data_IF_820426271790
#
_entry.id   IF_820426271790
#
_cell.length_a   1.000
_cell.length_b   1.000
_cell.length_c   1.000
_cell.angle_alpha   90.00
_cell.angle_beta   90.00
_cell.angle_gamma   90.00
#
_symmetry.space_group_name_H-M   'P 1'
#
loop_
_entity.id
_entity.type
_entity.pdbx_description
1 polymer ?
#
# COMPACT_ATOMS: atom_id res chain seq x y z
N UNK A 1 4.61 11.37 -26.05
CA UNK A 1 6.17 11.78 -25.40
C UNK A 1 6.28 13.10 -25.03
N UNK A 2 6.52 14.21 -25.79
CA UNK A 2 6.49 15.76 -25.45
C UNK A 2 5.44 15.85 -23.92
N UNK A 3 4.27 15.31 -24.86
CA UNK A 3 2.73 16.18 -23.90
C UNK A 3 2.78 15.12 -22.32
N UNK A 4 3.30 13.89 -22.39
CA UNK A 4 3.45 13.52 -20.98
C UNK A 4 4.63 14.25 -19.85
N UNK A 5 5.60 14.88 -20.59
CA UNK A 5 6.56 15.64 -20.52
C UNK A 5 6.34 16.92 -20.00
N UNK A 6 5.50 17.34 -20.40
CA UNK A 6 4.32 18.82 -20.25
C UNK A 6 3.60 18.62 -19.13
N UNK A 7 2.96 17.52 -19.25
CA UNK A 7 1.90 17.18 -17.79
C UNK A 7 2.41 16.85 -16.67
N UNK A 8 3.95 15.93 -16.73
CA UNK A 8 4.70 16.10 -15.70
C UNK A 8 5.49 17.03 -14.63
N UNK A 9 6.23 17.91 -16.27
CA UNK A 9 6.65 19.45 -15.23
C UNK A 9 5.19 19.84 -15.02
N UNK A 10 4.20 20.09 -15.14
CA UNK A 10 3.00 21.00 -14.33
C UNK A 10 2.56 20.63 -13.20
N UNK A 11 2.49 18.92 -13.01
CA UNK A 11 2.78 18.26 -12.05
C UNK A 11 3.92 18.57 -10.96
N UNK A 12 5.00 18.83 -11.47
CA UNK A 12 6.09 18.70 -10.29
C UNK A 12 6.18 20.55 -10.11
N UNK A 13 5.61 21.08 -10.49
CA UNK A 13 5.55 22.79 -10.21
C UNK A 13 4.24 22.84 -9.12
N UNK A 14 3.27 21.88 -9.41
CA UNK A 14 2.36 22.16 -8.31
C UNK A 14 2.54 21.67 -7.21
N UNK A 15 3.55 20.49 -7.17
CA UNK A 15 3.91 19.83 -6.02
C UNK A 15 5.23 19.74 -5.53
N UNK A 16 6.00 20.58 -5.87
CA UNK A 16 7.47 20.37 -5.48
C UNK A 16 7.84 21.95 -5.87
N UNK A 17 6.75 22.89 -6.48
CA UNK A 17 7.62 24.62 -6.45
C UNK A 17 7.96 24.50 -7.91
N UNK A 18 8.72 23.25 -8.52
CA UNK A 18 10.02 23.74 -9.41
C UNK A 18 9.68 22.57 -10.60
N UNK A 19 9.48 23.35 -12.10
CA UNK A 19 9.36 21.76 -12.87
C UNK A 19 10.76 21.25 -13.69
N UNK A 20 11.80 21.61 -13.10
CA UNK A 20 12.98 20.91 -13.32
C UNK A 20 13.67 19.90 -12.15
N UNK A 21 12.98 19.62 -11.42
CA UNK A 21 13.24 19.23 -10.19
C UNK A 21 13.33 17.84 -10.68
N UNK A 22 14.33 16.83 -10.10
CA UNK A 22 14.27 15.54 -10.75
C UNK A 22 13.07 14.41 -9.52
N UNK A 23 12.59 15.13 -8.45
CA UNK A 23 11.55 14.66 -7.70
C UNK A 23 10.66 14.30 -8.35
N UNK A 24 10.19 13.29 -7.82
CA UNK A 24 8.84 12.26 -8.30
C UNK A 24 8.14 11.61 -7.12
N UNK A 25 6.91 11.49 -7.23
CA UNK A 25 6.34 10.53 -6.50
C UNK A 25 6.45 8.81 -6.61
N UNK A 26 7.00 7.56 -6.21
CA UNK A 26 7.71 7.06 -5.93
C UNK A 26 6.56 5.90 -6.66
N UNK A 27 5.67 5.63 -5.73
CA UNK A 27 4.90 4.55 -6.22
C UNK A 27 4.37 4.82 -7.64
N UNK A 28 3.65 6.35 -8.15
CA UNK A 28 3.32 6.55 -9.25
C UNK A 28 4.15 6.39 -10.35
N UNK A 29 5.18 6.75 -10.71
CA UNK A 29 6.93 6.29 -10.74
C UNK A 29 6.62 5.33 -11.53
N UNK A 30 6.57 4.02 -9.92
CA UNK A 30 7.28 2.91 -10.21
C UNK A 30 5.95 2.25 -10.91
N UNK A 31 4.60 2.58 -10.39
CA UNK A 31 3.35 2.35 -11.30
C UNK A 31 3.43 2.75 -12.83
N UNK A 32 3.35 3.40 -13.36
CA UNK A 32 3.82 3.81 -14.92
C UNK A 32 4.91 2.88 -15.41
N UNK A 33 6.12 2.85 -15.24
CA UNK A 33 6.60 2.00 -15.68
C UNK A 33 6.69 0.53 -15.30
N UNK A 34 5.91 -0.01 -14.25
CA UNK A 34 5.49 -1.19 -14.18
C UNK A 34 4.25 -1.53 -14.89
N UNK A 35 3.45 -0.88 -15.24
CA UNK A 35 2.51 -0.99 -16.08
C UNK A 35 2.82 -0.77 -17.87
N UNK A 36 3.89 -0.41 -17.81
CA UNK A 36 4.54 -0.34 -19.34
C UNK A 36 5.32 -1.72 -19.63
N UNK A 37 6.17 -2.49 -19.17
CA UNK A 37 6.82 -3.57 -18.84
C UNK A 37 5.50 -5.14 -18.65
N UNK A 38 4.12 -4.54 -18.22
CA UNK A 38 3.05 -5.49 -17.69
C UNK A 38 3.38 -6.60 -16.64
N UNK A 39 4.24 -6.07 -15.45
CA UNK A 39 4.46 -6.52 -14.22
C UNK A 39 3.35 -5.49 -13.22
N UNK A 40 3.19 -4.23 -13.23
CA UNK A 40 1.84 -3.83 -12.49
C UNK A 40 1.04 -5.45 -11.96
N UNK A 41 1.11 -5.56 -10.38
CA UNK A 41 0.07 -6.46 -9.84
C UNK A 41 -1.07 -5.53 -9.57
N UNK A 42 -2.51 -6.22 -10.72
CA UNK A 42 -3.79 -6.16 -10.29
C UNK A 42 -4.39 -6.33 -8.96
N UNK A 43 -4.41 -5.03 -8.09
CA UNK A 43 -4.59 -5.32 -6.61
C UNK A 43 -6.04 -6.10 -6.25
N UNK A 44 -7.09 -5.55 -7.14
CA UNK A 44 -8.22 -6.19 -7.34
C UNK A 44 -8.25 -7.41 -7.81
N UNK A 45 -7.58 -7.81 -8.33
CA UNK A 45 -7.32 -9.51 -8.85
C UNK A 45 -7.29 -10.45 -7.86
N UNK A 46 -5.87 -9.43 -6.96
CA UNK A 46 -5.34 -10.04 -5.76
C UNK A 46 -5.91 -9.99 -5.13
N UNK A 47 -7.07 -9.08 -4.74
CA UNK A 47 -7.67 -9.56 -3.51
C UNK A 47 -8.99 -10.71 -3.53
N UNK A 48 -9.22 -11.40 -5.11
CA UNK A 48 -9.94 -12.36 -5.10
C UNK A 48 -9.25 -13.74 -5.09
N UNK A 49 -7.73 -13.58 -5.42
CA UNK A 49 -6.64 -14.66 -4.98
C UNK A 49 -6.04 -14.97 -4.03
N UNK A 50 -6.11 -14.11 -3.14
CA UNK A 50 -4.98 -14.12 -1.91
C UNK A 50 -5.33 -12.53 -1.49
N UNK A 51 -6.27 -12.58 -0.74
CA UNK A 51 -6.64 -11.60 0.35
C UNK A 51 -5.68 -11.23 1.56
N UNK A 52 -4.54 -12.43 1.66
CA UNK A 52 -3.79 -11.67 2.61
C UNK A 52 -2.73 -11.03 1.97
N UNK A 53 -2.16 -11.42 1.06
CA UNK A 53 -1.19 -10.78 0.07
C UNK A 53 -1.82 -9.36 -0.21
N UNK A 54 -2.81 -9.33 -0.93
CA UNK A 54 -3.74 -7.74 -1.35
C UNK A 54 -3.36 -6.97 -0.44
N UNK A 55 -4.12 -7.31 0.77
CA UNK A 55 -3.85 -6.27 2.12
C UNK A 55 -2.74 -6.04 2.36
N UNK A 56 -1.53 -7.05 2.43
CA UNK A 56 -0.05 -6.54 2.94
C UNK A 56 0.37 -5.27 1.82
N UNK A 57 0.07 -5.86 0.28
CA UNK A 57 0.58 -4.69 -1.14
C UNK A 57 -0.19 -3.47 -0.75
N UNK A 58 -1.61 -3.47 -0.15
CA UNK A 58 -2.59 -2.27 -0.25
C UNK A 58 -1.70 -1.38 0.63
N UNK A 59 -2.00 -2.11 2.19
CA UNK A 59 -2.11 -1.22 3.56
C UNK A 59 -1.04 -1.29 4.26
N UNK A 60 -0.02 -2.57 3.37
CA UNK A 60 1.95 -2.15 3.86
C UNK A 60 2.77 -1.40 3.42
N UNK A 61 4.11 -1.80 3.75
CA UNK A 61 4.61 -0.78 2.90
C UNK A 61 4.99 -1.74 1.14
N UNK A 62 5.33 -0.42 0.52
CA UNK A 62 5.50 -0.58 -0.94
C UNK A 62 6.92 -0.94 -0.94
N UNK A 63 7.39 -2.81 -0.46
CA UNK A 63 8.48 -2.81 -0.91
C UNK A 63 8.66 -3.60 -2.54
N UNK A 64 10.07 -3.40 -2.75
CA UNK A 64 10.18 -3.92 -4.34
C UNK A 64 10.03 -5.17 -4.94
N UNK A 65 9.89 -5.88 -3.47
CA UNK A 65 9.22 -7.13 -3.89
C UNK A 65 7.87 -7.35 -4.60
N UNK A 66 7.04 -6.55 -4.79
CA UNK A 66 5.48 -6.15 -5.53
C UNK A 66 5.99 -6.53 -6.32
N UNK A 67 6.97 -5.48 -7.16
CA UNK A 67 6.90 -5.57 -8.69
C UNK A 67 7.81 -6.60 -9.65
N UNK A 68 8.12 -7.89 -8.87
CA UNK A 68 8.33 -9.19 -9.14
C UNK A 68 7.56 -9.91 -8.85
N UNK A 69 6.48 -9.22 -8.34
CA UNK A 69 5.27 -10.49 -7.77
C UNK A 69 4.07 -11.15 -9.23
N UNK A 70 4.51 -10.44 -9.96
CA UNK A 70 3.51 -10.65 -11.55
C UNK A 70 4.21 -10.57 -12.54
N UNK A 71 3.74 -10.88 -14.21
CA UNK A 71 4.30 -10.44 -15.22
C UNK A 71 5.75 -11.63 -15.60
N UNK A 72 6.76 -11.26 -16.54
CA UNK A 72 7.76 -11.14 -17.19
C UNK A 72 8.90 -11.14 -16.14
N UNK A 73 9.57 -11.68 -15.54
CA UNK A 73 10.78 -11.65 -14.40
C UNK A 73 10.59 -11.61 -13.04
N UNK A 74 9.00 -12.30 -12.80
CA UNK A 74 8.27 -12.48 -11.52
C UNK A 74 9.94 -13.88 -10.60
N UNK A 75 9.69 -13.46 -9.05
CA UNK A 75 10.45 -14.52 -8.66
C UNK A 75 9.41 -14.74 -7.22
N UNK A 76 9.74 -16.15 -7.16
CA UNK A 76 8.64 -16.84 -6.63
C UNK A 76 8.70 -16.79 -5.42
N UNK A 77 10.00 -16.05 -5.00
CA UNK A 77 10.30 -15.82 -3.50
C UNK A 77 9.66 -14.51 -3.25
N UNK A 78 8.80 -13.53 -4.12
CA UNK A 78 8.27 -12.20 -3.65
C UNK A 78 7.11 -12.36 -2.53
N UNK A 79 6.53 -13.48 -3.18
CA UNK A 79 5.36 -13.57 -1.70
C UNK A 79 5.51 -13.54 -0.60
N UNK A 80 6.42 -14.79 -0.19
CA UNK A 80 6.83 -15.07 1.18
C UNK A 80 7.77 -13.29 1.73
N UNK A 81 8.64 -12.88 0.17
CA UNK A 81 9.52 -12.18 1.23
C UNK A 81 8.25 -10.77 1.61
N UNK A 82 7.50 -10.39 0.80
CA UNK A 82 6.36 -9.55 1.31
C UNK A 82 5.80 -9.74 2.88
N UNK A 83 5.37 -11.22 2.78
CA UNK A 83 4.16 -11.54 3.98
C UNK A 83 5.56 -11.34 5.52
N UNK A 84 6.93 -11.95 5.08
CA UNK A 84 7.60 -11.96 6.68
C UNK A 84 8.82 -10.77 6.43
N UNK A 85 8.38 -9.35 5.75
CA UNK A 85 9.59 -8.17 5.94
C UNK A 85 9.17 -8.04 7.13
N UNK A 86 8.27 -7.86 7.78
CA UNK A 86 8.67 -7.21 9.44
C UNK A 86 9.35 -8.07 10.08
N UNK A 87 8.88 -9.09 10.18
CA UNK A 87 9.79 -10.24 10.91
C UNK A 87 11.43 -10.45 10.61
N UNK A 88 11.98 -9.73 9.25
CA UNK A 88 13.45 -9.34 9.17
C UNK A 88 13.50 -7.91 9.74
N UNK A 89 12.82 -7.26 9.69
CA UNK A 89 12.75 -5.57 10.27
C UNK A 89 13.06 -5.83 11.77
N UNK A 90 12.26 -6.56 12.25
CA UNK A 90 12.15 -6.89 13.64
C UNK A 90 13.43 -7.47 14.61
N UNK A 91 13.71 -8.42 13.52
CA UNK A 91 14.48 -9.70 13.94
C UNK A 91 15.86 -8.77 14.32
N UNK A 92 16.19 -8.33 14.09
CA UNK A 92 17.55 -7.90 14.04
C UNK A 92 17.34 -6.45 15.27
N UNK A 93 16.31 -5.85 15.33
CA UNK A 93 16.09 -4.54 16.71
C UNK A 93 15.47 -5.32 17.97
N UNK A 94 15.14 -6.89 17.96
CA UNK A 94 14.65 -7.68 19.00
C UNK A 94 15.56 -8.72 19.38
N UNK A 95 16.58 -8.24 19.90
CA UNK A 95 17.68 -9.44 20.40
C UNK A 95 17.12 -9.43 22.03
N UNK A 96 16.57 -9.27 22.79
CA UNK A 96 16.21 -9.44 23.92
C UNK A 96 14.17 -9.86 23.66
N UNK A 97 14.11 -11.47 24.28
CA UNK A 97 12.95 -11.98 24.19
C UNK A 97 12.16 -11.59 25.81
N UNK A 98 10.67 -10.46 25.28
CA UNK A 98 10.01 -10.53 26.37
C UNK A 98 8.54 -10.94 26.22
N UNK A 99 8.06 -11.53 27.62
CA UNK A 99 7.10 -12.01 27.18
C UNK A 99 6.18 -11.12 26.57
N UNK A 100 4.93 -11.58 25.74
CA UNK A 100 4.09 -10.68 24.79
C UNK A 100 2.81 -10.30 25.16
N UNK A 101 2.81 -9.26 26.06
CA UNK A 101 1.59 -8.86 26.34
C UNK A 101 0.46 -8.16 25.07
N UNK A 102 0.46 -8.68 24.08
CA UNK A 102 0.20 -8.15 22.80
C UNK A 102 -1.52 -7.83 23.20
N UNK A 103 -2.05 -6.88 23.29
CA UNK A 103 -3.60 -6.44 23.58
C UNK A 103 -4.26 -6.64 21.75
N UNK A 104 -4.70 -7.38 21.33
CA UNK A 104 -4.94 -7.69 20.68
C UNK A 104 -6.52 -6.37 20.32
N UNK A 105 -6.40 -5.47 19.21
CA UNK A 105 -7.28 -4.79 19.25
C UNK A 105 -8.39 -5.53 19.55
N UNK A 106 -9.51 -5.40 19.95
CA UNK A 106 -10.15 -6.10 20.35
C UNK A 106 -11.44 -5.72 19.31
N UNK A 107 -11.88 -6.86 18.51
CA UNK A 107 -12.63 -6.76 17.12
C UNK A 107 -14.21 -5.98 17.70
N UNK A 108 -14.21 -5.96 18.91
CA UNK A 108 -15.13 -4.92 19.56
C UNK A 108 -15.05 -3.80 19.66
N UNK A 109 -14.26 -3.22 19.83
CA UNK A 109 -13.31 -1.67 19.62
C UNK A 109 -13.58 -1.15 18.16
N UNK A 110 -13.33 -2.10 17.07
CA UNK A 110 -13.30 -1.60 15.91
C UNK A 110 -14.89 -1.91 15.33
N UNK A 111 -15.52 -2.69 15.72
CA UNK A 111 -16.80 -2.30 15.51
C UNK A 111 -17.81 -1.31 16.15
N UNK A 112 -17.02 -0.90 17.36
CA UNK A 112 -17.85 0.32 18.19
C UNK A 112 -17.17 1.81 17.07
N UNK A 113 -16.35 1.51 16.70
CA UNK A 113 -15.40 2.81 15.65
C UNK A 113 -16.74 2.74 14.60
N UNK A 114 -16.94 2.00 13.82
CA UNK A 114 -17.88 1.88 12.76
C UNK A 114 -19.40 2.08 12.66
N UNK A 115 -19.55 1.80 14.20
CA UNK A 115 -21.28 1.77 13.95
C UNK A 115 -21.76 3.09 14.87
N UNK A 116 -21.28 3.89 15.95
CA UNK A 116 -21.16 4.61 16.16
C UNK A 116 -21.34 6.02 14.62
N UNK A 117 -20.61 6.71 13.83
CA UNK A 117 -20.92 7.11 12.91
C UNK A 117 -22.00 6.92 11.71
N UNK A 118 -22.17 5.36 11.61
CA UNK A 118 -23.45 5.13 10.99
C UNK A 118 -24.99 5.57 11.90
N UNK A 119 -24.78 4.93 13.15
CA UNK A 119 -25.45 5.73 13.40
C UNK A 119 -26.24 7.02 14.25
N UNK A 120 -24.87 7.45 14.08
CA UNK A 120 -25.03 9.48 14.24
C UNK A 120 -25.46 9.97 12.85
N UNK A 121 -25.06 9.68 11.48
CA UNK A 121 -25.61 9.79 10.18
C UNK A 121 -26.96 9.29 10.27
N UNK A 122 -27.50 8.51 10.85
CA UNK A 122 -28.63 7.58 10.53
C UNK A 122 -29.40 9.01 11.41
N UNK A 123 -29.02 8.92 12.38
CA UNK A 123 -30.48 10.34 13.67
C UNK A 123 -30.19 10.92 12.50
N UNK A 124 -28.52 11.96 12.09
CA UNK A 124 -28.70 13.05 11.30
C UNK A 124 -30.07 13.08 10.01
N UNK A 125 -30.00 12.25 9.31
CA UNK A 125 -31.33 12.16 8.42
C UNK A 125 -32.61 11.73 8.51
N UNK A 126 -32.65 11.32 10.28
CA UNK A 126 -34.07 11.30 10.63
C UNK A 126 -35.15 12.62 11.19
N UNK A 127 -33.82 13.43 12.02
CA UNK A 127 -33.82 14.39 12.70
C UNK A 127 -34.10 15.72 11.86
N UNK A 128 -33.56 15.72 10.19
CA UNK A 128 -33.43 16.85 9.68
C UNK A 128 -35.04 16.65 8.05
#
# INVERSE_FOLDING_TARGET
MMDDIDEKMGKKLKWFGQSDTLQTDYVVYMDEISSNIGVKPNIPLLFLKDPWLALKVFFGPCSPYQFRLTGPGKWDGARDAILTQWDRTLKVTRTRTVPNSQKCFSFSVLLKILAIPFLLAALFIVLN
#
